data_IF_492516484007
#
_entry.id   IF_492516484007
#
_cell.length_a   1.000
_cell.length_b   1.000
_cell.length_c   1.000
_cell.angle_alpha   90.00
_cell.angle_beta   90.00
_cell.angle_gamma   90.00
#
_symmetry.space_group_name_H-M   'P 1'
#
loop_
_entity.id
_entity.type
_entity.pdbx_description
1 polymer ?
#
# COMPACT_ATOMS: atom_id res chain seq x y z
N UNK A 1 -4.40 18.12 6.12
CA UNK A 1 -3.41 17.86 6.68
C UNK A 1 -2.52 19.09 5.12
N UNK A 2 -2.64 18.97 3.77
CA UNK A 2 -2.19 20.03 2.53
C UNK A 2 -2.77 20.87 2.89
N UNK A 3 -4.16 21.23 3.04
CA UNK A 3 -5.14 22.31 3.05
C UNK A 3 -4.44 23.36 4.15
N UNK A 4 -4.27 22.68 5.48
CA UNK A 4 -4.03 23.18 6.64
C UNK A 4 -2.46 24.38 6.78
N UNK A 5 -1.31 23.11 5.81
CA UNK A 5 0.02 23.27 5.84
C UNK A 5 0.15 24.37 5.18
N UNK A 6 -0.86 24.46 3.77
CA UNK A 6 -1.03 25.56 2.60
C UNK A 6 -1.16 26.75 3.47
N UNK A 7 -2.11 27.24 4.29
CA UNK A 7 -2.77 28.07 4.71
C UNK A 7 -2.39 28.43 6.18
N UNK A 8 -1.84 27.78 6.92
CA UNK A 8 -0.73 27.70 8.07
C UNK A 8 -1.51 27.92 9.31
N UNK A 9 -2.77 27.36 9.25
CA UNK A 9 -3.64 27.01 10.27
C UNK A 9 -3.82 25.39 10.51
N UNK A 10 -4.25 25.52 11.81
CA UNK A 10 -4.37 24.17 12.58
C UNK A 10 -5.34 23.30 12.08
N UNK A 11 -5.34 22.09 11.76
CA UNK A 11 -5.98 20.55 11.11
C UNK A 11 -7.48 20.83 11.39
N UNK A 12 -7.75 21.43 12.97
CA UNK A 12 -9.04 21.39 12.81
C UNK A 12 -9.90 22.37 12.63
N UNK A 13 -9.12 23.22 11.44
CA UNK A 13 -10.09 24.73 11.10
C UNK A 13 -10.50 24.08 9.39
N UNK A 14 -9.79 22.66 9.07
CA UNK A 14 -10.19 22.01 7.63
C UNK A 14 -10.97 21.11 7.92
N UNK A 15 -12.20 21.08 6.96
CA UNK A 15 -13.33 20.12 7.32
C UNK A 15 -13.29 19.26 5.96
N UNK A 16 -13.57 18.27 5.66
CA UNK A 16 -13.43 17.86 4.51
C UNK A 16 -15.13 16.84 4.39
N UNK A 17 -15.34 17.65 2.97
CA UNK A 17 -16.97 17.14 2.89
C UNK A 17 -16.84 15.58 1.83
N UNK A 18 -18.11 14.62 2.26
CA UNK A 18 -18.27 13.94 1.29
C UNK A 18 -18.18 14.27 -0.34
N UNK A 19 -17.99 13.77 -1.10
CA UNK A 19 -17.55 13.81 -2.58
C UNK A 19 -19.25 13.68 -3.39
N UNK A 20 -19.08 14.82 -4.15
CA UNK A 20 -20.73 13.79 -5.03
C UNK A 20 -20.26 14.61 -6.66
N UNK A 21 -20.61 14.18 -7.68
CA UNK A 21 -20.99 14.72 -8.90
C UNK A 21 -21.43 16.45 -9.05
N UNK A 22 -22.32 16.86 -8.13
CA UNK A 22 -22.19 17.92 -8.38
C UNK A 22 -20.88 19.24 -7.68
N UNK A 23 -20.11 18.83 -6.76
CA UNK A 23 -18.93 19.57 -6.14
C UNK A 23 -17.88 19.17 -6.75
N UNK A 24 -17.63 17.82 -7.53
CA UNK A 24 -16.40 17.44 -8.34
C UNK A 24 -16.95 16.60 -9.78
N UNK A 25 -17.60 17.00 -10.76
CA UNK A 25 -17.91 16.43 -11.52
C UNK A 25 -16.84 15.76 -12.38
N UNK A 26 -16.75 14.92 -13.57
CA UNK A 26 -15.57 14.78 -14.30
C UNK A 26 -14.24 13.44 -13.49
N UNK A 27 -14.55 13.68 -12.37
CA UNK A 27 -13.15 13.09 -11.27
C UNK A 27 -13.00 11.09 -12.39
N UNK A 28 -11.59 10.81 -11.59
CA UNK A 28 -11.12 9.73 -11.65
C UNK A 28 -11.56 8.74 -10.96
N UNK A 29 -12.16 7.28 -10.93
CA UNK A 29 -11.64 6.28 -10.15
C UNK A 29 -10.26 6.64 -9.45
N UNK A 30 -10.45 6.07 -7.96
CA UNK A 30 -9.53 6.31 -6.94
C UNK A 30 -8.64 4.69 -6.77
N UNK A 31 -7.69 4.94 -7.40
CA UNK A 31 -6.84 3.89 -7.81
C UNK A 31 -5.10 4.18 -8.23
N UNK A 32 -4.70 3.35 -8.44
CA UNK A 32 -3.49 3.14 -9.15
C UNK A 32 -2.57 3.90 -8.40
N UNK A 33 -2.51 3.97 -7.40
CA UNK A 33 -1.34 4.50 -5.84
C UNK A 33 -1.05 5.86 -6.15
N UNK A 34 -2.24 6.39 -6.90
CA UNK A 34 -1.89 8.19 -7.27
C UNK A 34 -3.41 9.40 -6.81
N UNK A 35 -4.05 7.87 -6.19
CA UNK A 35 -5.39 8.78 -5.46
C UNK A 35 -4.86 10.15 -4.90
N UNK A 36 -4.07 9.75 -3.72
CA UNK A 36 -3.78 10.72 -3.10
C UNK A 36 -2.96 12.03 -3.48
N UNK A 37 -2.17 11.83 -4.45
CA UNK A 37 -1.33 12.23 -4.80
C UNK A 37 -1.71 13.41 -5.78
N UNK A 38 -3.05 13.19 -6.51
CA UNK A 38 -3.55 13.95 -7.65
C UNK A 38 -4.67 14.73 -6.89
N UNK A 39 -5.52 14.61 -5.92
CA UNK A 39 -6.56 15.07 -4.77
C UNK A 39 -6.02 15.90 -4.05
N UNK A 40 -4.51 15.78 -4.02
CA UNK A 40 -3.40 16.92 -2.77
C UNK A 40 -2.76 17.93 -3.25
N UNK A 41 -2.73 17.34 -4.81
CA UNK A 41 -2.24 18.58 -5.72
C UNK A 41 -2.95 19.37 -6.35
N UNK A 42 -4.07 19.18 -6.61
CA UNK A 42 -5.07 19.75 -6.49
C UNK A 42 -5.74 21.15 -5.46
N UNK A 43 -5.80 20.44 -4.62
CA UNK A 43 -6.08 21.49 -3.13
C UNK A 43 -5.10 22.24 -2.70
N UNK A 44 -3.80 21.86 -3.58
CA UNK A 44 -2.84 22.64 -2.96
C UNK A 44 -2.82 23.71 -4.07
N UNK A 45 -3.06 23.54 -5.16
CA UNK A 45 -3.02 24.63 -6.31
C UNK A 45 -4.47 25.71 -5.84
N UNK A 46 -5.37 25.18 -5.37
CA UNK A 46 -6.68 25.78 -4.49
C UNK A 46 -6.66 26.67 -3.66
N UNK A 47 -5.58 26.18 -3.01
CA UNK A 47 -5.09 26.52 -1.36
C UNK A 47 -4.45 28.06 -2.03
N UNK A 48 -3.01 27.92 -3.25
CA UNK A 48 -2.35 28.55 -3.26
C UNK A 48 -3.21 30.26 -4.14
N UNK A 49 -3.92 29.99 -5.02
CA UNK A 49 -5.01 30.47 -5.57
C UNK A 49 -5.46 31.84 -4.53
N UNK A 50 -5.93 31.16 -3.50
CA UNK A 50 -6.88 31.30 -2.47
C UNK A 50 -5.93 32.37 -1.66
N UNK A 51 -4.65 31.71 -1.50
CA UNK A 51 -3.70 32.95 -0.57
C UNK A 51 -3.01 34.12 -1.58
N UNK A 52 -3.25 33.73 -2.61
CA UNK A 52 -2.38 35.11 -4.02
C UNK A 52 -3.70 35.72 -3.83
N UNK A 53 -4.86 35.20 -3.81
CA UNK A 53 -6.09 36.46 -3.62
C UNK A 53 -5.90 37.03 -2.12
N UNK A 54 -6.08 36.34 -1.14
CA UNK A 54 -5.63 37.04 0.56
C UNK A 54 -4.02 37.80 0.54
N UNK A 55 -3.60 37.78 -0.16
CA UNK A 55 -1.95 38.64 -0.44
C UNK A 55 -2.31 39.93 -0.14
N UNK A 56 -3.03 40.66 -0.91
CA UNK A 56 -3.14 42.24 -0.76
C UNK A 56 -4.12 42.84 0.34
N UNK A 57 -4.53 41.76 1.18
CA UNK A 57 -5.48 41.71 2.37
C UNK A 57 -4.31 41.30 3.65
N UNK A 58 -3.56 40.50 3.18
CA UNK A 58 -2.71 39.91 4.39
C UNK A 58 -1.63 41.03 4.61
N UNK A 59 -1.32 41.95 3.58
CA UNK A 59 -0.36 42.58 3.45
C UNK A 59 -0.58 44.11 4.46
N UNK A 60 -1.79 44.04 4.83
CA UNK A 60 -2.41 45.31 5.26
C UNK A 60 -2.44 45.02 6.51
N UNK A 61 -2.71 44.04 7.02
CA UNK A 61 -2.89 43.37 8.70
C UNK A 61 -1.67 41.99 8.98
N UNK A 62 -0.84 42.53 9.66
CA UNK A 62 0.15 41.66 10.03
C UNK A 62 -0.46 41.35 11.24
N UNK A 63 -0.01 39.65 11.21
CA UNK A 63 -0.03 39.52 12.44
C UNK A 63 -1.24 38.63 13.18
N UNK A 64 -2.26 39.19 12.25
CA UNK A 64 -3.88 38.58 13.00
C UNK A 64 -4.05 37.17 12.21
N UNK A 65 -5.04 36.67 13.17
CA UNK A 65 -5.67 35.50 13.32
C UNK A 65 -6.10 34.97 11.64
N UNK A 66 -6.44 33.58 11.54
CA UNK A 66 -7.26 33.52 10.44
C UNK A 66 -8.69 33.93 10.53
N UNK A 67 -9.41 34.07 11.48
CA UNK A 67 -10.75 34.61 11.19
C UNK A 67 -11.07 35.36 10.78
N UNK A 68 -9.74 36.58 11.61
CA UNK A 68 -10.08 37.82 11.44
C UNK A 68 -9.51 38.50 9.74
N UNK A 69 -8.52 37.67 9.32
CA UNK A 69 -7.69 37.82 7.75
C UNK A 69 -8.83 37.62 7.01
N UNK A 70 -10.20 36.21 7.25
CA UNK A 70 -11.08 36.10 6.14
C UNK A 70 -12.27 37.06 6.40
N UNK A 71 -12.50 37.50 7.47
CA UNK A 71 -13.20 38.37 7.31
C UNK A 71 -12.82 39.76 6.67
N UNK A 72 -12.10 40.24 7.30
CA UNK A 72 -11.55 41.41 6.42
C UNK A 72 -11.29 40.83 4.91
N UNK A 73 -10.82 39.73 4.45
CA UNK A 73 -11.01 39.21 3.12
C UNK A 73 -12.58 39.45 2.23
N UNK A 74 -13.46 38.65 3.27
CA UNK A 74 -15.07 39.21 3.20
C UNK A 74 -15.20 40.91 2.35
N UNK A 75 -15.41 41.48 3.71
CA UNK A 75 -15.65 42.92 3.44
C UNK A 75 -14.87 43.31 2.38
N UNK A 76 -13.34 43.33 1.62
CA UNK A 76 -13.00 43.57 0.45
C UNK A 76 -13.48 42.75 -0.75
N UNK A 77 -15.11 42.39 -0.45
CA UNK A 77 -14.99 41.81 -1.53
C UNK A 77 -14.01 40.31 -2.38
N UNK A 78 -13.31 39.48 -1.46
CA UNK A 78 -12.31 38.28 -2.45
C UNK A 78 -12.58 37.67 -2.01
N UNK A 79 -12.81 37.16 -3.86
CA UNK A 79 -13.26 35.59 -4.17
C UNK A 79 -12.47 34.41 -3.00
N UNK A 80 -13.02 33.83 -2.04
CA UNK A 80 -12.43 32.87 -1.30
C UNK A 80 -12.64 31.08 -1.94
N UNK A 81 -13.48 31.16 -3.34
CA UNK A 81 -13.54 29.79 -3.58
C UNK A 81 -12.82 29.62 -4.79
N UNK A 82 -12.34 28.28 -4.92
CA UNK A 82 -11.28 28.16 -6.07
C UNK A 82 -11.57 26.43 -6.06
N UNK A 83 -11.60 26.31 -7.47
CA UNK A 83 -11.84 25.17 -8.10
C UNK A 83 -10.13 24.44 -9.18
N UNK A 84 -9.94 23.31 -8.96
CA UNK A 84 -8.92 23.23 -9.87
C UNK A 84 -9.22 21.45 -10.63
N UNK A 85 -8.98 21.46 -11.31
CA UNK A 85 -8.99 19.85 -12.24
C UNK A 85 -7.66 19.28 -12.49
N UNK A 86 -7.05 18.03 -11.52
CA UNK A 86 -5.91 17.41 -11.61
C UNK A 86 -5.76 17.38 -13.57
N UNK A 87 -4.58 17.69 -14.05
CA UNK A 87 -4.58 16.95 -15.39
C UNK A 87 -3.49 15.67 -15.78
N UNK A 88 -3.60 13.93 -15.76
CA UNK A 88 -2.86 13.85 -15.28
C UNK A 88 -1.35 13.64 -16.68
N UNK A 89 -2.02 14.59 -17.86
CA UNK A 89 -1.13 14.95 -18.93
C UNK A 89 -0.34 16.18 -18.60
N UNK A 90 -0.32 17.22 -17.65
CA UNK A 90 0.05 18.33 -17.65
C UNK A 90 0.67 18.08 -16.25
N UNK A 91 0.28 17.40 -15.14
CA UNK A 91 0.10 18.03 -13.34
C UNK A 91 1.11 16.53 -13.08
N UNK A 92 0.79 15.48 -13.86
CA UNK A 92 1.58 14.32 -13.33
C UNK A 92 2.87 14.01 -13.47
N UNK A 93 4.02 13.62 -12.00
CA UNK A 93 5.44 13.92 -12.62
C UNK A 93 5.61 12.05 -11.67
N UNK A 94 6.24 11.52 -12.80
CA UNK A 94 6.76 9.87 -12.68
C UNK A 94 7.38 9.88 -11.57
N UNK A 95 7.61 8.76 -10.90
CA UNK A 95 8.69 8.59 -9.84
C UNK A 95 8.70 6.97 -9.49
N UNK A 96 9.83 7.29 -8.44
CA UNK A 96 9.52 5.57 -7.86
C UNK A 96 10.05 5.04 -6.72
N UNK A 97 8.84 4.11 -6.52
CA UNK A 97 8.93 3.71 -5.24
C UNK A 97 10.07 2.21 -4.88
N UNK A 98 10.95 2.54 -3.77
CA UNK A 98 11.98 1.62 -3.44
C UNK A 98 11.57 0.58 -2.86
N UNK A 99 11.54 -0.55 -2.20
CA UNK A 99 11.48 -1.20 -1.03
C UNK A 99 12.41 -2.39 -1.19
N UNK A 100 13.13 -3.19 0.12
CA UNK A 100 13.39 -4.17 0.34
C UNK A 100 12.72 -4.99 1.27
N UNK A 101 12.51 -6.63 1.36
CA UNK A 101 12.28 -7.39 2.62
C UNK A 101 13.11 -8.69 2.85
N UNK A 102 13.29 -8.71 4.42
CA UNK A 102 13.74 -9.86 4.10
C UNK A 102 12.59 -10.99 5.26
N UNK A 103 12.06 -12.03 4.41
CA UNK A 103 10.68 -13.27 5.33
C UNK A 103 12.05 -14.26 6.10
N UNK A 104 11.58 -14.75 6.94
CA UNK A 104 11.93 -16.11 7.74
C UNK A 104 10.52 -17.04 7.63
N UNK A 105 10.89 -18.33 7.04
CA UNK A 105 9.71 -19.49 7.39
C UNK A 105 9.87 -20.53 8.05
N UNK A 106 9.07 -21.68 9.00
CA UNK A 106 9.19 -22.36 9.14
C UNK A 106 8.11 -23.15 8.49
N UNK A 107 8.54 -24.76 7.96
CA UNK A 107 7.90 -25.41 6.92
C UNK A 107 7.70 -26.59 8.02
N UNK A 108 6.57 -27.46 8.23
CA UNK A 108 6.49 -28.66 8.57
C UNK A 108 6.16 -29.52 6.80
N UNK A 109 7.31 -30.19 6.72
CA UNK A 109 7.87 -30.96 5.65
C UNK A 109 6.58 -32.34 5.07
N UNK A 110 6.36 -32.50 6.42
CA UNK A 110 5.19 -33.97 6.33
C UNK A 110 3.71 -33.26 5.37
N UNK A 111 3.04 -31.97 6.16
CA UNK A 111 1.98 -31.26 5.83
C UNK A 111 1.82 -30.15 4.89
N UNK A 112 2.79 -29.48 4.37
CA UNK A 112 3.17 -28.71 3.90
C UNK A 112 2.77 -27.13 4.72
N UNK A 113 1.95 -27.49 5.67
CA UNK A 113 2.01 -26.21 6.52
C UNK A 113 2.92 -25.37 6.85
N UNK A 114 3.10 -23.95 6.92
CA UNK A 114 4.37 -23.21 7.11
C UNK A 114 3.76 -22.00 8.00
N UNK A 115 4.80 -21.30 8.43
CA UNK A 115 4.64 -19.97 9.89
C UNK A 115 5.63 -19.11 9.09
N UNK A 116 5.24 -18.26 8.95
CA UNK A 116 5.94 -16.38 9.06
C UNK A 116 6.46 -15.93 10.05
N UNK A 117 7.72 -16.68 10.69
CA UNK A 117 8.24 -16.62 11.70
C UNK A 117 9.11 -15.21 11.75
N UNK A 118 9.24 -14.20 10.71
CA UNK A 118 9.72 -12.84 10.93
C UNK A 118 9.76 -12.00 9.10
N UNK A 119 9.22 -10.88 9.49
CA UNK A 119 9.68 -10.27 8.37
C UNK A 119 9.65 -8.48 8.76
N UNK A 120 10.67 -8.07 7.83
CA UNK A 120 11.71 -6.96 8.04
C UNK A 120 11.24 -6.38 6.70
N UNK A 121 10.39 -4.94 6.61
CA UNK A 121 10.24 -4.65 5.71
C UNK A 121 11.17 -3.42 5.35
N UNK A 122 11.51 -2.60 4.50
CA UNK A 122 11.81 -1.09 4.10
C UNK A 122 11.63 -0.55 3.21
N UNK A 123 10.85 0.06 3.27
CA UNK A 123 10.25 1.13 2.22
C UNK A 123 10.21 2.54 2.24
N UNK A 124 10.55 2.86 0.74
CA UNK A 124 10.92 3.86 0.84
C UNK A 124 9.10 5.45 0.38
N UNK A 125 8.98 5.76 1.43
CA UNK A 125 7.96 6.55 1.26
C UNK A 125 7.83 7.87 1.25
N UNK A 126 9.40 7.96 0.82
CA UNK A 126 9.25 9.85 1.01
C UNK A 126 9.32 10.49 2.35
N UNK A 127 9.12 11.99 2.04
CA UNK A 127 8.42 12.12 2.86
C UNK A 127 7.20 11.62 3.54
N UNK A 128 6.49 10.77 4.29
CA UNK A 128 5.26 10.50 4.58
C UNK A 128 4.82 11.47 4.93
N UNK A 129 3.27 11.64 4.73
CA UNK A 129 2.58 12.54 5.03
C UNK A 129 1.97 12.14 6.41
N UNK A 130 1.53 10.96 6.88
CA UNK A 130 0.81 10.40 8.06
C UNK A 130 1.92 8.74 8.26
N UNK A 131 2.60 9.11 9.10
CA UNK A 131 3.20 7.80 9.25
C UNK A 131 2.80 6.60 9.82
N UNK A 132 1.66 6.36 10.44
CA UNK A 132 0.54 5.49 10.96
C UNK A 132 0.19 5.14 9.89
N UNK A 133 -0.05 6.08 8.75
CA UNK A 133 -1.36 5.34 7.95
C UNK A 133 -0.21 5.08 6.84
N UNK A 134 0.46 5.04 6.57
CA UNK A 134 2.07 4.44 5.42
C UNK A 134 2.11 3.24 6.01
N UNK A 135 2.15 3.14 7.35
CA UNK A 135 2.96 1.38 7.50
C UNK A 135 1.99 0.90 7.94
N UNK A 136 0.78 1.03 8.31
CA UNK A 136 -0.56 0.32 7.76
C UNK A 136 -1.01 0.14 6.46
N UNK A 137 -0.54 1.49 5.23
CA UNK A 137 -0.84 0.84 3.93
C UNK A 137 -0.20 -0.38 3.86
N UNK A 138 1.73 -0.41 4.09
CA UNK A 138 2.38 -1.18 3.70
C UNK A 138 2.41 -2.70 3.96
N UNK A 139 1.84 -2.71 5.39
CA UNK A 139 1.61 -3.92 6.49
C UNK A 139 -0.21 -4.44 5.34
N UNK A 140 -0.61 -3.68 5.52
CA UNK A 140 -2.10 -4.64 4.55
C UNK A 140 -1.78 -5.25 3.23
N UNK A 141 -1.33 -4.26 2.45
CA UNK A 141 -0.26 -4.60 1.16
C UNK A 141 0.58 -5.51 0.77
N UNK A 142 1.50 -5.45 1.80
CA UNK A 142 2.06 -7.13 2.10
C UNK A 142 1.63 -8.49 2.59
N UNK A 143 0.55 -8.56 3.69
CA UNK A 143 -0.50 -9.79 3.88
C UNK A 143 -1.24 -9.72 2.78
N UNK A 144 -1.98 -8.83 2.03
CA UNK A 144 -2.80 -9.56 0.68
C UNK A 144 -1.79 -9.84 -0.26
N UNK A 145 -0.80 -9.34 -0.31
CA UNK A 145 0.30 -10.73 -0.99
C UNK A 145 0.60 -11.82 -0.64
N UNK A 146 1.04 -11.57 0.51
CA UNK A 146 1.08 -13.13 0.97
C UNK A 146 -0.32 -13.88 0.82
N UNK A 147 -1.17 -13.91 0.88
CA UNK A 147 -2.52 -14.82 0.73
C UNK A 147 -2.17 -14.71 -0.90
N UNK A 148 -1.95 -14.08 -2.04
CA UNK A 148 -2.05 -14.00 -3.50
C UNK A 148 -0.70 -15.13 -3.49
N UNK A 149 -0.01 -15.09 -2.74
CA UNK A 149 1.12 -16.05 -2.40
C UNK A 149 1.00 -17.50 -2.05
N UNK A 150 0.37 -17.91 -1.04
CA UNK A 150 0.33 -18.68 -0.32
C UNK A 150 -0.78 -19.52 0.04
N UNK A 151 -1.83 -18.39 -0.20
CA UNK A 151 -3.82 -19.74 0.38
C UNK A 151 -4.75 -19.45 -0.52
N UNK A 152 -4.66 -17.94 -1.83
CA UNK A 152 -5.84 -17.24 -2.31
C UNK A 152 -5.91 -18.42 -3.60
N UNK A 153 -5.99 -19.26 -3.63
CA UNK A 153 -6.62 -20.21 -5.04
C UNK A 153 -7.79 -19.91 -5.81
N UNK A 154 -8.07 -19.45 -6.64
CA UNK A 154 -8.73 -19.78 -7.78
C UNK A 154 -9.04 -20.72 -8.20
N UNK A 155 -10.68 -21.74 -7.78
CA UNK A 155 -10.82 -23.06 -8.56
C UNK A 155 -11.67 -23.05 -9.65
N UNK A 156 -11.74 -23.60 -10.81
CA UNK A 156 -12.72 -23.51 -11.34
C UNK A 156 -12.91 -25.10 -11.87
N UNK A 157 -14.69 -25.36 -12.33
CA UNK A 157 -15.16 -26.34 -12.73
C UNK A 157 -14.13 -26.12 -14.02
N UNK A 158 -13.70 -27.84 -14.17
CA UNK A 158 -12.90 -27.89 -15.68
C UNK A 158 -13.79 -27.82 -16.78
N UNK A 159 -14.92 -28.81 -16.80
CA UNK A 159 -16.22 -28.64 -17.99
C UNK A 159 -16.53 -27.40 -18.08
N UNK A 160 -17.62 -26.84 -17.15
CA UNK A 160 -18.45 -25.22 -17.24
C UNK A 160 -17.74 -24.40 -16.72
N UNK A 161 -16.67 -24.38 -16.52
CA UNK A 161 -16.02 -23.00 -16.28
C UNK A 161 -16.23 -22.11 -15.14
N UNK A 162 -17.11 -22.88 -14.20
CA UNK A 162 -17.66 -22.57 -12.91
C UNK A 162 -16.66 -22.01 -11.74
N UNK A 163 -16.53 -20.89 -11.05
CA UNK A 163 -15.58 -20.87 -10.03
C UNK A 163 -16.91 -21.58 -8.94
N UNK A 164 -15.59 -22.50 -8.40
CA UNK A 164 -15.65 -23.14 -7.36
C UNK A 164 -15.33 -22.53 -5.81
N UNK A 165 -14.65 -21.82 -5.89
CA UNK A 165 -14.17 -21.05 -4.78
C UNK A 165 -14.81 -19.66 -4.78
N UNK A 166 -16.03 -19.84 -4.70
CA UNK A 166 -17.03 -18.08 -4.90
C UNK A 166 -17.49 -17.69 -3.40
N UNK A 167 -17.19 -18.52 -2.13
CA UNK A 167 -17.70 -17.73 -0.87
C UNK A 167 -16.14 -17.95 0.02
N UNK A 168 -16.19 -17.35 0.98
CA UNK A 168 -15.28 -17.57 2.07
C UNK A 168 -14.80 -19.00 2.57
N UNK A 169 -15.44 -19.29 2.64
CA UNK A 169 -15.78 -21.47 3.18
C UNK A 169 -14.12 -21.78 2.08
N UNK A 170 -14.22 -21.70 1.34
CA UNK A 170 -13.70 -22.14 -0.51
C UNK A 170 -12.85 -21.56 -0.55
N UNK A 171 -12.37 -19.93 -0.91
CA UNK A 171 -11.87 -18.95 -0.96
C UNK A 171 -11.26 -18.31 0.26
N UNK A 172 -9.70 -18.76 0.75
CA UNK A 172 -8.96 -18.43 1.77
C UNK A 172 -7.87 -17.25 2.22
N UNK A 173 -8.74 -16.28 2.20
CA UNK A 173 -7.46 -15.06 2.35
C UNK A 173 -7.08 -14.96 4.13
N UNK A 174 -5.86 -14.45 3.92
CA UNK A 174 -4.94 -14.31 5.22
C UNK A 174 -6.16 -14.47 6.57
N UNK A 175 -5.83 -14.68 7.16
CA UNK A 175 -6.17 -14.47 9.15
C UNK A 175 -5.33 -14.09 9.85
N UNK A 176 -5.45 -13.78 10.94
CA UNK A 176 -4.90 -13.61 12.72
C UNK A 176 -3.54 -14.35 12.73
N UNK A 177 -3.70 -15.58 12.22
CA UNK A 177 -2.47 -16.82 12.22
C UNK A 177 -1.90 -16.67 11.09
N UNK A 178 -1.97 -16.16 9.88
CA UNK A 178 -1.16 -16.17 8.94
C UNK A 178 -0.10 -14.98 8.82
N UNK A 179 -0.45 -13.86 9.59
CA UNK A 179 0.28 -13.00 9.53
C UNK A 179 1.81 -13.16 10.54
N UNK A 180 3.14 -12.15 9.78
CA UNK A 180 4.23 -13.19 10.52
C UNK A 180 3.95 -12.53 12.39
N UNK A 181 4.75 -13.70 12.86
CA UNK A 181 4.44 -13.74 14.46
C UNK A 181 5.57 -12.25 14.92
N UNK A 182 6.79 -12.09 13.76
CA UNK A 182 7.37 -10.66 14.33
C UNK A 182 7.46 -10.13 12.71
N UNK A 183 6.65 -9.06 12.99
CA UNK A 183 5.88 -7.98 11.88
C UNK A 183 7.02 -6.51 11.94
N UNK A 184 7.93 -6.39 10.93
CA UNK A 184 8.88 -5.43 11.34
C UNK A 184 9.16 -4.02 10.34
N UNK A 185 8.10 -3.28 10.06
CA UNK A 185 8.04 -2.09 8.90
C UNK A 185 8.63 -0.66 9.26
N UNK A 186 9.55 -0.51 8.36
CA UNK A 186 10.30 0.62 8.69
C UNK A 186 10.17 1.62 7.14
N UNK A 187 9.86 2.95 7.27
CA UNK A 187 10.13 3.71 6.15
C UNK A 187 11.50 4.37 5.89
N UNK A 188 11.75 4.78 4.94
CA UNK A 188 13.09 5.01 4.75
C UNK A 188 13.38 6.34 4.93
N UNK A 189 14.49 7.12 5.77
CA UNK A 189 14.70 8.19 6.09
C UNK A 189 15.85 8.71 5.24
N UNK A 190 14.83 10.25 5.02
CA UNK A 190 15.98 11.02 4.16
C UNK A 190 15.95 10.48 2.81
N UNK A 191 14.85 9.82 2.55
CA UNK A 191 14.61 9.86 1.16
C UNK A 191 13.88 10.83 0.36
N UNK A 192 14.05 11.74 -0.12
CA UNK A 192 13.71 13.29 -0.26
C UNK A 192 13.27 12.96 -1.90
N UNK A 193 11.38 13.39 -2.10
CA UNK A 193 10.85 13.08 -3.44
C UNK A 193 10.23 14.33 -3.76
N UNK A 194 11.50 15.29 -4.48
CA UNK A 194 10.66 16.46 -5.18
C UNK A 194 9.72 16.70 -5.55
N UNK A 195 9.56 15.61 -6.68
CA UNK A 195 7.92 15.39 -7.36
C UNK A 195 6.84 14.89 -6.37
N UNK A 196 6.91 14.22 -5.79
CA UNK A 196 5.43 14.42 -5.16
C UNK A 196 5.24 14.91 -3.91
N UNK A 197 3.77 15.31 -4.11
CA UNK A 197 3.15 16.37 -2.66
C UNK A 197 4.02 16.38 -1.29
N UNK A 198 3.92 17.18 -0.99
CA UNK A 198 4.97 17.27 0.04
C UNK A 198 5.99 16.61 0.32
N UNK A 199 6.82 16.24 -0.53
CA UNK A 199 7.71 15.16 -0.75
C UNK A 199 7.58 13.71 -1.10
N UNK A 200 5.86 12.92 -0.41
CA UNK A 200 6.00 12.12 -0.41
C UNK A 200 5.88 11.03 -1.48
N UNK A 201 5.93 9.80 -1.16
CA UNK A 201 5.51 8.57 -2.39
C UNK A 201 4.82 8.16 -1.72
N UNK A 202 4.06 7.27 -2.81
CA UNK A 202 2.95 6.15 -2.63
C UNK A 202 3.39 5.33 -1.89
N UNK A 203 2.78 4.40 -1.48
CA UNK A 203 2.63 3.23 -0.63
C UNK A 203 1.64 2.26 -0.78
N UNK A 204 0.70 2.35 -1.90
CA UNK A 204 -0.25 1.35 -1.41
C UNK A 204 -0.08 0.28 -2.28
N UNK A 205 0.57 0.07 -3.57
CA UNK A 205 0.82 -0.72 -3.80
C UNK A 205 2.33 -1.81 -3.88
N UNK A 206 3.13 -0.98 -4.16
CA UNK A 206 4.33 -1.70 -4.40
C UNK A 206 4.72 -2.54 -3.42
N UNK A 207 4.47 -2.20 -1.89
CA UNK A 207 4.50 -3.37 -0.63
C UNK A 207 4.31 -5.17 -1.11
N UNK A 208 2.50 -5.20 -1.89
CA UNK A 208 2.31 -6.08 -2.55
C UNK A 208 3.24 -6.88 -2.88
N UNK A 209 4.25 -6.31 -4.46
CA UNK A 209 4.81 -6.85 -4.78
C UNK A 209 6.39 -7.65 -4.02
N UNK A 210 6.40 -6.61 -3.22
CA UNK A 210 7.52 -7.48 -2.14
C UNK A 210 7.16 -8.77 -1.08
N UNK A 211 5.89 -8.91 -0.79
CA UNK A 211 5.21 -10.35 -0.43
C UNK A 211 5.78 -11.87 -0.74
N UNK A 212 6.50 -11.29 -2.57
CA UNK A 212 7.23 -12.37 -3.45
C UNK A 212 8.52 -13.33 -2.57
N UNK A 213 8.84 -12.46 -1.76
CA UNK A 213 9.99 -13.01 -0.90
C UNK A 213 9.62 -14.68 0.44
N UNK A 214 8.30 -14.46 0.12
CA UNK A 214 7.70 -15.77 0.93
C UNK A 214 7.84 -16.63 -0.18
N UNK A 215 7.85 -16.84 -1.53
CA UNK A 215 8.20 -18.16 -2.45
C UNK A 215 9.43 -18.15 -2.19
N UNK A 216 10.32 -17.44 -1.95
CA UNK A 216 11.72 -17.83 -2.03
C UNK A 216 11.77 -18.62 -0.51
N UNK A 217 11.63 -17.83 0.16
CA UNK A 217 11.99 -18.73 1.45
C UNK A 217 11.75 -19.81 1.85
N UNK A 218 10.16 -20.18 1.10
CA UNK A 218 9.52 -21.77 1.19
C UNK A 218 10.58 -22.55 0.44
N UNK A 219 10.75 -21.86 -0.81
CA UNK A 219 11.45 -22.54 -1.66
C UNK A 219 13.19 -23.09 -0.95
N UNK A 220 13.54 -22.45 -0.22
CA UNK A 220 15.16 -22.61 0.12
C UNK A 220 14.47 -23.18 1.09
N UNK A 221 13.00 -22.96 2.41
CA UNK A 221 13.28 -24.23 3.09
C UNK A 221 12.92 -25.85 2.62
N UNK A 222 12.09 -25.42 1.75
CA UNK A 222 12.11 -27.15 1.01
C UNK A 222 13.49 -27.52 0.44
N UNK A 223 14.40 -26.95 -0.72
CA UNK A 223 15.51 -27.42 -1.04
C UNK A 223 17.06 -27.93 0.26
N UNK A 224 16.08 -27.16 1.40
CA UNK A 224 17.25 -27.55 2.35
C UNK A 224 16.96 -29.00 3.57
N UNK A 225 15.68 -29.55 3.32
CA UNK A 225 15.26 -30.82 3.59
C UNK A 225 15.31 -31.94 2.19
N UNK A 226 14.77 -31.52 1.35
CA UNK A 226 15.40 -32.21 0.13
C UNK A 226 17.45 -32.69 0.13
N UNK A 227 17.76 -31.64 0.70
CA UNK A 227 19.56 -31.90 0.53
C UNK A 227 19.66 -32.88 1.67
N UNK A 228 19.17 -32.61 2.76
CA UNK A 228 18.95 -33.97 4.08
C UNK A 228 18.67 -35.03 3.40
N UNK A 229 17.49 -35.77 2.63
CA UNK A 229 16.90 -36.75 1.90
C UNK A 229 18.08 -37.27 0.68
N UNK A 230 19.14 -36.59 0.65
CA UNK A 230 19.98 -36.96 -0.40
C UNK A 230 19.89 -36.54 -1.95
N UNK A 231 18.68 -36.00 -1.95
CA UNK A 231 18.06 -35.38 -3.54
C UNK A 231 18.83 -34.71 -4.11
N UNK A 232 18.64 -34.33 -5.56
CA UNK A 232 19.35 -33.66 -6.44
C UNK A 232 19.09 -32.13 -5.62
N UNK A 233 19.97 -31.06 -5.90
CA UNK A 233 19.94 -30.17 -6.07
C UNK A 233 19.49 -29.81 -7.66
N UNK A 234 17.92 -29.35 -7.17
CA UNK A 234 17.21 -29.10 -8.55
C UNK A 234 16.44 -27.97 -8.57
N UNK A 235 15.96 -26.98 -9.55
CA UNK A 235 14.99 -25.95 -9.20
C UNK A 235 13.77 -26.39 -8.88
N UNK A 236 13.43 -26.18 -8.24
CA UNK A 236 11.73 -26.43 -7.72
C UNK A 236 10.37 -25.70 -8.26
N UNK A 237 10.53 -26.49 -9.38
CA UNK A 237 9.08 -25.77 -10.09
C UNK A 237 8.05 -25.88 -9.38
N UNK A 238 6.93 -24.33 -9.13
CA UNK A 238 5.91 -24.79 -7.87
C UNK A 238 5.46 -23.59 -8.87
N UNK A 239 3.83 -23.93 -9.13
CA UNK A 239 2.93 -22.62 -9.63
C UNK A 239 2.45 -22.42 -8.38
N UNK A 240 2.36 -20.87 -8.17
CA UNK A 240 1.53 -20.06 -7.21
C UNK A 240 -0.28 -19.95 -7.06
N UNK A 241 -0.93 -20.55 -6.09
CA UNK A 241 -0.07 -20.19 -4.79
C UNK A 241 0.52 -21.54 -4.61
N UNK A 242 1.66 -21.29 -3.37
CA UNK A 242 2.12 -22.03 -2.76
C UNK A 242 1.37 -23.33 -1.27
N UNK A 243 0.93 -23.40 -1.80
CA UNK A 243 -0.59 -24.03 -0.87
C UNK A 243 -0.07 -25.38 -0.08
N UNK A 244 -0.19 -25.58 1.26
CA UNK A 244 0.33 -26.75 1.96
C UNK A 244 0.41 -28.26 1.11
N UNK A 245 -0.66 -28.40 0.27
CA UNK A 245 -0.47 -29.30 -0.79
C UNK A 245 0.47 -28.92 -1.71
N UNK A 246 0.56 -27.53 -2.31
CA UNK A 246 1.88 -27.93 -3.34
C UNK A 246 3.48 -27.78 -2.64
N UNK A 247 3.45 -27.16 -1.07
CA UNK A 247 4.72 -27.38 -0.60
C UNK A 247 4.69 -28.69 -0.24
N UNK A 248 3.95 -29.90 0.09
CA UNK A 248 4.07 -30.94 0.63
C UNK A 248 4.23 -31.84 -0.72
N UNK A 249 3.92 -31.67 -1.66
CA UNK A 249 3.93 -32.69 -2.77
C UNK A 249 5.34 -32.21 -3.35
N UNK A 250 6.25 -31.23 -2.99
CA UNK A 250 7.39 -30.73 -3.74
C UNK A 250 8.45 -30.86 -2.82
N UNK A 251 8.10 -31.58 -1.20
CA UNK A 251 8.77 -31.33 -0.22
C UNK A 251 10.02 -33.00 -0.76
N UNK A 252 9.63 -33.82 -1.35
CA UNK A 252 10.32 -34.85 -1.74
C UNK A 252 9.82 -36.16 -0.67
N UNK A 253 9.21 -35.74 -0.21
CA UNK A 253 8.53 -37.13 0.75
C UNK A 253 7.92 -38.14 -0.03
N UNK A 254 8.33 -39.58 0.50
CA UNK A 254 6.98 -40.21 -0.13
C UNK A 254 6.46 -41.53 1.21
N UNK A 255 5.18 -41.02 1.00
CA UNK A 255 4.05 -41.03 1.92
C UNK A 255 4.57 -42.45 2.57
N UNK A 256 4.86 -43.79 1.33
CA UNK A 256 5.15 -45.11 2.13
C UNK A 256 6.37 -45.25 3.00
N UNK A 257 7.34 -44.29 3.51
CA UNK A 257 8.01 -44.63 4.42
C UNK A 257 7.46 -43.49 5.76
N UNK A 258 6.23 -43.78 6.27
CA UNK A 258 5.68 -43.11 7.10
C UNK A 258 4.15 -43.54 7.31
N UNK A 259 3.93 -44.62 6.25
CA UNK A 259 3.09 -45.77 6.78
C UNK A 259 3.17 -46.34 7.94
N UNK A 260 2.33 -47.07 8.74
CA UNK A 260 2.53 -47.83 9.85
C UNK A 260 2.40 -49.42 9.43
#
# INVERSE_FOLDING_TARGET
>A
QVCASAFGILLENVVVKPIDNLTCPNNAASGGSYASESVCYAVEQCCKTINERLEPVRKKMIGVDWPTLIQAAYTANVNLNATYMFSPVADYKSYKVFGATVLEVEVDILTGEHKILRVDILEDAGKSLSQFVDIGQVEGAFVMGLGYWTSEKLVHDPDSGRMLTNRTLEYRVPGAKDIPIDFRTYLLKNADNPLGILRSKAVGEPPIVMSNSVMFAIRQALRSARKDMKLPDEWLSMDAPFTGENICLSSGIKAEKYSL
#
